data_IF_081704538385
#
_entry.id   IF_081704538385
#
_cell.length_a   1.000
_cell.length_b   1.000
_cell.length_c   1.000
_cell.angle_alpha   90.00
_cell.angle_beta   90.00
_cell.angle_gamma   90.00
#
_symmetry.space_group_name_H-M   'P 1'
#
loop_
_entity.id
_entity.type
_entity.pdbx_description
1 polymer ?
#
# COMPACT_ATOMS: atom_id res chain seq x y z
N UNK A 1 -15.65 13.52 -7.97
CA UNK A 1 -13.90 13.82 -7.55
C UNK A 1 -13.71 12.48 -6.98
N UNK A 2 -12.39 11.90 -6.84
CA UNK A 2 -11.79 11.40 -6.29
C UNK A 2 -11.05 11.87 -4.86
N UNK A 3 -11.52 11.00 -3.77
CA UNK A 3 -10.86 11.99 -2.42
C UNK A 3 -9.12 11.38 -2.14
N UNK A 4 -8.66 12.18 -1.55
CA UNK A 4 -7.17 12.35 -1.07
C UNK A 4 -7.15 10.96 0.09
N UNK A 5 -5.97 10.75 0.56
CA UNK A 5 -5.18 9.50 1.49
C UNK A 5 -5.84 10.43 2.48
N UNK A 6 -5.52 9.72 3.83
CA UNK A 6 -5.15 10.54 4.89
C UNK A 6 -3.70 11.55 5.19
N UNK A 7 -3.07 11.27 3.72
CA UNK A 7 -1.92 11.65 3.72
C UNK A 7 -1.50 12.39 2.60
N UNK A 8 -3.11 13.16 2.12
CA UNK A 8 -2.87 13.80 0.78
C UNK A 8 -2.45 15.61 1.17
N UNK A 9 -2.69 15.61 2.22
CA UNK A 9 -2.07 17.14 2.39
C UNK A 9 -0.79 17.24 2.60
N UNK A 10 0.08 16.30 2.91
CA UNK A 10 1.16 16.46 2.80
C UNK A 10 1.84 16.30 1.75
N UNK A 11 1.45 14.63 1.24
CA UNK A 11 1.86 14.37 -0.33
C UNK A 11 1.70 15.32 -1.25
N UNK A 12 0.41 15.72 -1.26
CA UNK A 12 -0.08 17.17 -2.07
C UNK A 12 1.00 18.49 -1.75
N UNK A 13 1.85 18.94 -0.99
CA UNK A 13 2.56 19.71 -1.14
C UNK A 13 3.99 19.36 -1.42
N UNK A 14 4.45 18.52 -1.65
CA UNK A 14 5.91 17.82 -2.25
C UNK A 14 5.76 17.24 -3.62
N UNK A 15 4.60 16.63 -4.04
CA UNK A 15 4.30 16.76 -5.16
C UNK A 15 4.49 17.56 -6.78
N UNK A 16 5.82 17.79 -6.86
CA UNK A 16 6.28 18.94 -7.94
C UNK A 16 6.29 18.95 -9.42
N UNK A 17 6.32 17.40 -9.53
CA UNK A 17 5.73 17.10 -10.92
C UNK A 17 4.27 17.05 -11.04
N UNK A 18 3.72 17.05 -9.83
CA UNK A 18 1.77 17.16 -10.19
C UNK A 18 1.44 16.13 -11.01
N UNK A 19 1.91 15.03 -10.73
CA UNK A 19 1.64 13.15 -11.30
C UNK A 19 0.77 12.61 -10.08
N UNK A 20 -0.61 13.08 -10.76
CA UNK A 20 -1.55 12.17 -9.70
C UNK A 20 -2.08 10.99 -10.51
N UNK A 21 -2.59 9.89 -9.72
CA UNK A 21 -2.88 8.71 -10.07
C UNK A 21 -3.81 8.35 -9.06
N UNK A 22 -4.81 7.31 -9.89
CA UNK A 22 -6.05 7.10 -8.88
C UNK A 22 -5.28 5.68 -8.67
N UNK A 23 -5.64 5.65 -6.93
CA UNK A 23 -5.87 4.33 -6.73
C UNK A 23 -6.72 3.76 -5.49
N UNK A 24 -7.05 2.85 -5.76
CA UNK A 24 -8.31 2.13 -4.92
C UNK A 24 -9.20 3.07 -4.53
N UNK A 25 -9.89 4.55 -5.65
CA UNK A 25 -10.66 5.17 -5.52
C UNK A 25 -9.90 6.33 -4.66
N UNK A 26 -8.74 6.48 -4.42
CA UNK A 26 -8.38 7.89 -3.86
C UNK A 26 -7.22 8.40 -5.01
N UNK A 27 -6.74 9.73 -5.01
CA UNK A 27 -5.95 10.13 -5.75
C UNK A 27 -4.36 10.24 -4.81
N UNK A 28 -3.80 9.56 -5.22
CA UNK A 28 -2.23 9.60 -5.18
C UNK A 28 -1.13 10.39 -5.75
N UNK A 29 -0.16 10.65 -5.36
CA UNK A 29 1.40 10.87 -6.11
C UNK A 29 1.79 9.61 -7.13
N UNK A 30 1.98 9.74 -7.50
CA UNK A 30 2.79 8.56 -8.44
C UNK A 30 4.22 9.12 -9.04
N UNK A 31 4.66 10.26 -8.44
CA UNK A 31 6.05 10.60 -8.72
C UNK A 31 6.11 11.96 -7.53
N UNK A 32 7.05 12.42 -7.16
CA UNK A 32 7.21 13.59 -6.42
C UNK A 32 7.98 14.49 -7.27
N UNK A 33 9.07 14.18 -7.91
CA UNK A 33 10.09 14.84 -8.90
C UNK A 33 9.63 14.27 -10.25
N UNK A 34 9.96 14.97 -11.04
CA UNK A 34 10.26 15.38 -12.48
C UNK A 34 10.49 13.79 -13.16
N UNK A 35 11.59 13.38 -12.23
CA UNK A 35 12.49 11.86 -12.76
C UNK A 35 12.24 11.43 -11.05
N UNK A 36 12.01 9.75 -11.28
CA UNK A 36 12.02 8.89 -10.56
C UNK A 36 13.37 8.60 -9.64
N UNK A 37 14.19 8.95 -9.91
CA UNK A 37 15.58 9.20 -9.16
C UNK A 37 16.20 9.25 -8.12
N UNK A 38 15.49 10.01 -7.30
CA UNK A 38 15.67 10.35 -5.92
C UNK A 38 15.08 9.75 -5.19
N UNK A 39 13.43 9.36 -5.75
CA UNK A 39 12.96 8.22 -5.22
C UNK A 39 13.31 6.76 -5.09
N UNK A 40 13.85 6.09 -6.25
CA UNK A 40 14.55 4.72 -6.69
C UNK A 40 15.82 5.10 -5.78
N UNK A 41 17.00 5.79 -5.54
CA UNK A 41 17.78 6.10 -4.77
C UNK A 41 17.28 6.08 -3.14
N UNK A 42 16.57 6.79 -3.07
CA UNK A 42 15.79 6.62 -1.42
C UNK A 42 15.68 5.46 -0.97
N UNK A 43 15.08 4.65 -1.40
CA UNK A 43 14.47 3.25 -1.55
C UNK A 43 15.46 2.39 -1.45
N UNK A 44 16.69 2.42 -2.48
CA UNK A 44 17.11 1.41 -3.20
C UNK A 44 18.81 1.62 -1.94
N UNK A 45 19.37 2.92 -1.51
CA UNK A 45 20.25 3.26 -0.96
C UNK A 45 20.26 3.81 0.65
N UNK A 46 18.73 4.92 1.07
CA UNK A 46 18.72 5.29 1.95
C UNK A 46 17.14 4.55 2.88
N UNK A 47 16.65 5.44 2.95
CA UNK A 47 14.94 5.05 3.33
C UNK A 47 13.88 5.63 2.92
N UNK A 48 12.75 5.88 2.31
CA UNK A 48 11.58 5.98 1.58
C UNK A 48 10.34 5.85 2.17
N UNK A 49 9.63 6.79 2.25
CA UNK A 49 7.88 6.44 3.20
C UNK A 49 7.63 6.49 1.88
N UNK A 50 6.67 5.48 1.78
CA UNK A 50 5.24 4.54 0.73
C UNK A 50 4.15 5.19 1.04
N UNK A 51 2.77 6.06 0.91
CA UNK A 51 1.59 6.44 1.16
C UNK A 51 0.87 4.95 0.28
N UNK A 52 0.93 3.68 1.72
CA UNK A 52 -0.18 2.65 1.25
C UNK A 52 -1.38 2.73 1.69
N UNK A 53 -1.62 3.49 2.26
CA UNK A 53 -3.24 3.95 3.28
C UNK A 53 -4.14 3.34 2.43
N UNK A 54 -4.20 4.02 0.49
CA UNK A 54 -5.20 3.05 -0.08
C UNK A 54 -5.60 1.56 -0.40
N UNK A 55 -4.58 0.63 -0.07
CA UNK A 55 -4.73 -0.87 0.37
C UNK A 55 -5.76 -0.76 0.75
N UNK A 56 -7.05 -2.24 0.85
CA UNK A 56 -7.78 -2.72 1.39
C UNK A 56 -6.82 -3.56 2.26
N UNK A 57 -7.14 -3.41 4.07
CA UNK A 57 -7.10 -4.38 5.35
C UNK A 57 -7.88 -5.08 5.32
N UNK A 58 -8.35 -6.45 5.87
CA UNK A 58 -8.97 -7.02 6.22
C UNK A 58 -8.53 -7.76 7.38
N UNK A 59 -9.49 -8.06 8.17
CA UNK A 59 -9.66 -8.85 9.56
C UNK A 59 -10.30 -9.68 9.17
N UNK A 60 -10.06 -11.03 9.23
CA UNK A 60 -10.57 -11.99 9.11
C UNK A 60 -10.91 -12.95 10.02
N UNK A 61 -11.83 -12.85 11.31
CA UNK A 61 -11.27 -13.71 12.72
C UNK A 61 -12.74 -14.89 12.16
N UNK A 62 -12.56 -15.79 13.65
CA UNK A 62 -13.63 -16.91 14.05
C UNK A 62 -12.73 -17.87 14.04
N UNK A 63 -13.52 -18.97 14.25
CA UNK A 63 -12.92 -20.34 14.66
C UNK A 63 -12.26 -21.27 12.90
N UNK A 64 -13.24 -20.48 11.84
CA UNK A 64 -13.24 -20.93 10.84
C UNK A 64 -12.28 -20.12 9.74
N UNK A 65 -11.73 -19.49 9.83
CA UNK A 65 -11.10 -18.34 9.56
C UNK A 65 -10.33 -18.29 8.73
N UNK A 66 -9.37 -20.10 9.00
CA UNK A 66 -8.48 -20.81 8.65
C UNK A 66 -8.64 -21.52 7.26
N UNK A 67 -9.77 -22.03 7.74
CA UNK A 67 -10.78 -23.06 6.68
C UNK A 67 -10.98 -22.41 5.22
N UNK A 68 -11.54 -20.90 5.78
CA UNK A 68 -12.41 -20.03 4.57
C UNK A 68 -10.81 -19.26 3.84
N UNK A 69 -9.67 -18.88 4.44
CA UNK A 69 -8.59 -18.21 3.61
C UNK A 69 -7.80 -19.50 3.21
N UNK A 70 -7.67 -20.62 3.12
CA UNK A 70 -7.54 -21.54 2.77
C UNK A 70 -8.29 -22.27 0.99
N UNK A 71 -9.63 -21.91 1.36
CA UNK A 71 -10.58 -21.68 -0.18
C UNK A 71 -10.38 -20.49 -0.99
N UNK A 72 -9.52 -19.01 -0.69
CA UNK A 72 -9.28 -17.99 -1.42
C UNK A 72 -8.18 -17.90 -1.96
N UNK A 73 -7.25 -18.07 -1.02
CA UNK A 73 -5.87 -18.20 -1.54
C UNK A 73 -5.26 -19.52 -2.16
N UNK A 74 -4.55 -19.63 -2.89
CA UNK A 74 -3.87 -20.69 -3.37
C UNK A 74 -2.75 -21.42 -2.70
N UNK A 75 -1.99 -20.51 -1.60
CA UNK A 75 -1.23 -21.38 -0.60
C UNK A 75 -2.16 -22.00 0.24
N UNK A 76 -1.34 -23.14 0.70
CA UNK A 76 -2.15 -23.77 1.76
C UNK A 76 -1.63 -22.97 3.17
N UNK A 77 -2.47 -23.06 3.92
CA UNK A 77 -2.07 -21.86 5.00
C UNK A 77 -2.21 -22.98 6.68
N UNK A 78 -2.43 -24.57 5.74
CA UNK A 78 -2.49 -24.91 7.23
C UNK A 78 -1.27 -24.90 8.65
N UNK A 79 -2.01 -24.67 9.31
CA UNK A 79 -1.21 -24.51 10.88
C UNK A 79 0.68 -23.46 10.73
N UNK A 80 -0.25 -22.05 10.37
CA UNK A 80 1.02 -21.31 10.32
C UNK A 80 1.85 -20.67 11.69
N UNK A 81 2.81 -20.13 12.42
CA UNK A 81 3.07 -19.92 13.34
C UNK A 81 2.75 -18.02 13.27
N UNK A 82 1.92 -17.55 14.98
CA UNK A 82 1.41 -16.38 14.89
C UNK A 82 2.84 -15.33 14.52
N UNK A 83 2.36 -14.62 13.65
CA UNK A 83 3.27 -13.69 13.28
C UNK A 83 3.65 -13.65 11.58
N UNK A 84 3.83 -14.48 11.31
CA UNK A 84 3.97 -15.36 9.40
C UNK A 84 3.08 -14.73 8.75
N UNK A 85 3.40 -13.84 7.66
CA UNK A 85 3.16 -13.76 6.54
C UNK A 85 3.29 -14.26 5.71
N UNK A 86 2.16 -14.47 4.35
CA UNK A 86 1.95 -14.84 3.44
C UNK A 86 2.02 -14.24 2.34
#
# INVERSE_FOLDING_TARGET
>A
MLCGTPFHARTGALCQARNWRRCAGYVVAGSYELTHHGEYYSIRSAAALIDVSPLYKYLIDGPDAERFLNHIVRSHLARREVGLIV
#
